data_IF_695126068389
#
_entry.id   IF_695126068389
#
_cell.length_a   1.000
_cell.length_b   1.000
_cell.length_c   1.000
_cell.angle_alpha   90.00
_cell.angle_beta   90.00
_cell.angle_gamma   90.00
#
_symmetry.space_group_name_H-M   'P 1'
#
loop_
_entity.id
_entity.type
_entity.pdbx_description
1 polymer ?
#
# COMPACT_ATOMS: atom_id res chain seq x y z
N UNK A 1 -15.07 -47.66 -8.51
CA UNK A 1 -14.48 -45.92 -8.75
C UNK A 1 -13.69 -46.15 -7.38
N UNK A 2 -12.42 -45.93 -7.67
CA UNK A 2 -12.00 -45.52 -6.11
C UNK A 2 -12.33 -44.48 -5.36
N UNK A 3 -11.79 -44.95 -4.17
CA UNK A 3 -12.38 -43.63 -3.36
C UNK A 3 -11.32 -42.37 -3.06
N UNK A 4 -10.28 -42.78 -3.43
CA UNK A 4 -9.29 -41.95 -3.43
C UNK A 4 -8.87 -41.27 -4.85
N UNK A 5 -9.56 -41.81 -6.02
CA UNK A 5 -9.82 -41.14 -7.44
C UNK A 5 -10.61 -40.10 -7.12
N UNK A 6 -12.10 -40.15 -6.70
CA UNK A 6 -13.11 -39.58 -6.21
C UNK A 6 -12.17 -37.95 -5.39
N UNK A 7 -11.93 -38.39 -4.44
CA UNK A 7 -11.15 -37.13 -3.76
C UNK A 7 -10.40 -36.48 -4.61
N UNK A 8 -9.53 -37.02 -5.04
CA UNK A 8 -8.13 -36.59 -6.29
C UNK A 8 -9.39 -35.73 -7.24
N UNK A 9 -10.30 -36.11 -8.03
CA UNK A 9 -10.68 -35.67 -8.83
C UNK A 9 -11.95 -34.25 -8.53
N UNK A 10 -12.51 -34.29 -7.28
CA UNK A 10 -12.91 -33.30 -6.16
C UNK A 10 -12.01 -32.28 -6.03
N UNK A 11 -10.88 -32.26 -5.71
CA UNK A 11 -9.90 -31.54 -5.46
C UNK A 11 -9.54 -30.79 -6.57
N UNK A 12 -9.24 -31.68 -7.66
CA UNK A 12 -9.26 -30.58 -9.21
C UNK A 12 -9.94 -29.28 -9.07
N UNK A 13 -11.55 -29.75 -8.88
CA UNK A 13 -12.65 -28.83 -8.93
C UNK A 13 -12.76 -27.23 -8.11
N UNK A 14 -12.24 -27.78 -7.15
CA UNK A 14 -11.78 -26.73 -5.74
C UNK A 14 -11.09 -25.36 -6.36
N UNK A 15 -11.79 -24.13 -6.37
CA UNK A 15 -11.52 -23.24 -6.37
C UNK A 15 -10.17 -22.68 -5.73
N UNK A 16 -9.00 -21.99 -6.08
CA UNK A 16 -7.93 -21.07 -5.07
C UNK A 16 -8.68 -20.58 -3.57
N UNK A 17 -9.96 -19.84 -4.45
CA UNK A 17 -10.45 -19.06 -3.65
C UNK A 17 -11.17 -19.68 -2.30
N UNK A 18 -11.46 -20.37 -2.88
CA UNK A 18 -12.62 -21.42 -1.71
C UNK A 18 -11.50 -22.04 -0.39
N UNK A 19 -10.52 -22.59 -1.17
CA UNK A 19 -9.23 -22.90 -0.48
C UNK A 19 -8.37 -21.86 0.34
N UNK A 20 -8.09 -20.58 -0.22
CA UNK A 20 -7.60 -19.56 0.44
C UNK A 20 -8.43 -18.91 1.31
N UNK A 21 -9.84 -19.21 1.34
CA UNK A 21 -11.07 -18.65 2.37
C UNK A 21 -10.93 -19.92 3.63
N UNK A 22 -10.97 -20.74 3.36
CA UNK A 22 -10.37 -22.11 4.77
C UNK A 22 -9.04 -21.68 5.27
N UNK A 23 -8.34 -21.59 4.42
CA UNK A 23 -6.77 -21.48 4.86
C UNK A 23 -6.32 -20.17 6.02
N UNK A 24 -7.16 -19.28 5.21
CA UNK A 24 -7.34 -17.62 5.91
C UNK A 24 -8.09 -17.54 7.54
N UNK A 25 -8.43 -18.77 8.02
CA UNK A 25 -8.68 -18.92 9.61
C UNK A 25 -7.72 -19.89 10.31
N UNK A 26 -6.86 -20.48 9.58
CA UNK A 26 -6.20 -21.46 10.22
C UNK A 26 -4.73 -20.79 9.58
N UNK A 27 -4.13 -20.79 8.62
CA UNK A 27 -2.85 -20.43 8.43
C UNK A 27 -2.99 -19.19 7.39
N UNK A 28 -3.26 -17.77 7.35
CA UNK A 28 -3.28 -16.45 6.75
C UNK A 28 -1.65 -16.62 5.96
N UNK A 29 -0.62 -16.78 6.43
CA UNK A 29 0.37 -16.90 6.19
C UNK A 29 0.71 -17.74 4.51
N UNK A 30 0.08 -18.51 4.72
CA UNK A 30 -0.07 -19.61 3.33
C UNK A 30 -1.10 -19.54 2.23
N UNK A 31 -1.65 -18.11 2.54
CA UNK A 31 -2.99 -17.98 1.12
C UNK A 31 -1.87 -16.54 0.77
N UNK A 32 -1.92 -17.17 -0.68
CA UNK A 32 -1.49 -16.32 -1.82
C UNK A 32 -2.83 -15.18 -2.06
N UNK A 33 -2.26 -14.49 -0.95
CA UNK A 33 -3.70 -13.06 -1.72
C UNK A 33 -3.58 -12.75 -2.81
N UNK A 34 -4.92 -12.98 -3.70
CA UNK A 34 -4.94 -11.83 -4.46
C UNK A 34 -4.60 -10.59 -4.77
N UNK A 35 -4.24 -9.59 -3.75
CA UNK A 35 -3.52 -8.31 -3.80
C UNK A 35 -2.72 -8.59 -4.97
N UNK A 36 -2.52 -9.14 -5.09
CA UNK A 36 -1.22 -8.75 -6.24
C UNK A 36 -2.21 -8.77 -7.68
N UNK A 37 -2.89 -9.72 -7.66
CA UNK A 37 -4.00 -9.32 -8.96
C UNK A 37 -4.92 -8.12 -9.43
N UNK A 38 -5.28 -7.25 -7.98
CA UNK A 38 -6.17 -6.24 -8.18
C UNK A 38 -4.84 -4.99 -8.49
N UNK A 39 -3.06 -5.00 -7.83
CA UNK A 39 -2.46 -3.92 -8.36
C UNK A 39 -2.02 -3.99 -10.33
N UNK A 40 -2.31 -5.32 -11.07
CA UNK A 40 -2.09 -6.01 -11.94
C UNK A 40 -3.35 -4.94 -13.31
N UNK A 41 -4.16 -4.85 -12.57
CA UNK A 41 -5.12 -4.06 -13.54
C UNK A 41 -5.00 -2.76 -14.14
N UNK A 42 -5.04 -2.64 -15.42
CA UNK A 42 -4.53 -1.38 -16.08
C UNK A 42 -5.51 -0.38 -15.82
N UNK A 43 -6.62 -0.50 -15.68
CA UNK A 43 -7.87 0.15 -15.28
C UNK A 43 -7.61 1.05 -13.78
N UNK A 44 -6.64 0.24 -12.86
CA UNK A 44 -6.73 0.26 -11.97
C UNK A 44 -5.71 1.52 -11.84
N UNK A 45 -4.85 1.41 -12.82
CA UNK A 45 -3.55 2.20 -12.74
C UNK A 45 -3.63 3.31 -13.02
N UNK A 46 -4.47 3.74 -14.16
CA UNK A 46 -5.06 4.43 -15.00
C UNK A 46 -5.92 5.54 -13.85
N UNK A 47 -6.73 4.80 -13.07
CA UNK A 47 -7.89 5.56 -12.08
C UNK A 47 -6.75 6.12 -10.60
N UNK A 48 -5.78 5.43 -10.50
CA UNK A 48 -4.96 6.17 -9.20
C UNK A 48 -3.52 7.14 -9.65
N UNK A 49 -3.10 6.95 -11.37
CA UNK A 49 -2.37 8.27 -11.91
C UNK A 49 -3.44 9.21 -12.20
N UNK A 50 -4.81 9.10 -12.65
CA UNK A 50 -5.71 9.93 -12.69
C UNK A 50 -5.84 11.04 -11.86
N UNK A 51 -6.42 10.00 -10.45
CA UNK A 51 -6.50 10.78 -9.18
C UNK A 51 -5.55 11.76 -8.68
N UNK A 52 -4.56 11.01 -9.11
CA UNK A 52 -3.09 11.67 -8.75
C UNK A 52 -2.90 13.04 -9.30
N UNK A 53 -3.10 13.07 -10.66
CA UNK A 53 -2.80 14.68 -11.28
C UNK A 53 -4.02 15.45 -10.81
N UNK A 54 -5.48 15.09 -10.61
CA UNK A 54 -6.51 16.05 -9.65
C UNK A 54 -5.78 16.57 -8.58
N UNK A 55 -4.80 15.70 -8.33
CA UNK A 55 -4.19 16.12 -6.55
C UNK A 55 -3.15 17.55 -6.70
N UNK A 56 -2.85 17.30 -7.72
CA UNK A 56 -2.10 18.36 -8.49
C UNK A 56 -0.42 17.65 -8.95
N UNK A 57 -0.53 16.05 -9.00
CA UNK A 57 1.27 15.59 -8.82
C UNK A 57 1.11 15.35 -10.57
N UNK A 58 1.06 16.10 -11.34
CA UNK A 58 0.89 16.27 -12.79
C UNK A 58 2.23 15.21 -12.97
N UNK A 59 3.21 15.10 -12.53
CA UNK A 59 4.74 14.73 -13.38
C UNK A 59 4.70 13.08 -12.83
N UNK A 60 3.62 12.44 -12.33
CA UNK A 60 3.43 11.28 -12.02
C UNK A 60 3.02 9.85 -13.49
N UNK A 61 4.17 9.72 -13.39
CA UNK A 61 3.69 8.30 -15.00
C UNK A 61 2.97 7.02 -14.15
N UNK A 62 3.17 6.08 -14.99
CA UNK A 62 2.45 4.85 -14.97
C UNK A 62 3.67 3.97 -14.00
N UNK A 63 5.17 4.35 -14.39
CA UNK A 63 6.00 3.86 -14.11
C UNK A 63 5.97 3.54 -12.16
N UNK A 64 6.09 5.40 -11.91
CA UNK A 64 6.16 5.86 -10.37
C UNK A 64 4.48 4.72 -9.47
N UNK A 65 3.54 4.79 -10.32
CA UNK A 65 2.67 3.98 -9.60
C UNK A 65 2.41 2.73 -9.83
N UNK A 66 3.76 2.02 -10.60
CA UNK A 66 4.11 0.17 -10.79
C UNK A 66 5.21 -0.15 -9.47
N UNK A 67 5.94 1.15 -9.36
CA UNK A 67 6.90 1.10 -8.42
C UNK A 67 6.65 1.14 -6.87
N UNK A 68 5.44 2.33 -6.82
CA UNK A 68 4.58 2.62 -5.75
C UNK A 68 3.81 1.03 -5.15
N UNK A 69 2.97 0.56 -6.11
CA UNK A 69 2.64 -0.82 -6.05
C UNK A 69 3.45 -2.21 -5.93
N UNK A 70 4.48 -1.82 -6.09
CA UNK A 70 5.32 -3.06 -6.10
C UNK A 70 5.47 -3.98 -4.63
N UNK A 71 4.96 -4.91 -4.56
CA UNK A 71 4.90 -5.79 -3.19
C UNK A 71 6.36 -6.14 -2.82
N UNK A 72 7.54 -6.22 -3.64
CA UNK A 72 8.81 -6.03 -2.93
C UNK A 72 9.23 -4.43 -2.10
N UNK A 73 9.17 -4.22 -1.98
CA UNK A 73 8.96 -2.44 -1.98
C UNK A 73 9.44 -2.67 -0.52
N UNK A 74 10.55 -2.05 -0.31
CA UNK A 74 10.68 -1.66 1.18
C UNK A 74 9.97 -0.58 1.90
N UNK A 75 9.62 -0.37 3.21
CA UNK A 75 9.32 0.55 3.76
C UNK A 75 10.11 1.68 3.50
N UNK A 76 9.90 2.83 3.98
CA UNK A 76 10.85 4.67 3.63
C UNK A 76 11.30 4.14 5.23
N UNK A 77 12.57 4.08 5.06
CA UNK A 77 13.43 4.12 6.59
C UNK A 77 12.97 5.68 7.23
N UNK A 78 13.63 5.50 8.83
CA UNK A 78 13.43 7.00 9.19
C UNK A 78 13.47 7.85 8.84
N UNK A 79 15.07 8.38 7.95
CA UNK A 79 15.73 9.18 7.86
C UNK A 79 15.24 9.13 6.61
N UNK A 80 14.39 8.94 5.72
CA UNK A 80 13.89 9.03 4.40
C UNK A 80 12.73 9.93 4.61
N UNK A 81 11.56 9.49 5.73
CA UNK A 81 10.40 9.74 6.33
C UNK A 81 10.81 11.61 7.11
N UNK A 82 11.95 11.57 7.77
CA UNK A 82 11.99 13.07 7.97
C UNK A 82 12.25 13.82 6.92
N UNK A 83 13.07 13.25 5.81
CA UNK A 83 13.36 14.41 4.62
C UNK A 83 12.30 14.38 3.83
N UNK A 84 11.05 13.50 3.69
CA UNK A 84 9.99 13.88 3.09
C UNK A 84 9.35 15.13 4.06
N UNK A 85 9.42 15.16 5.24
CA UNK A 85 8.53 16.15 6.03
C UNK A 85 9.80 17.50 5.92
N UNK A 86 10.72 17.55 5.36
CA UNK A 86 11.77 18.66 5.41
C UNK A 86 11.41 19.39 4.08
N UNK A 87 10.94 18.37 3.08
CA UNK A 87 10.78 19.05 1.80
C UNK A 87 9.42 20.50 1.74
N UNK A 88 9.82 21.23 1.71
CA UNK A 88 8.50 22.84 2.02
C UNK A 88 7.52 22.07 0.99
N UNK A 89 6.41 21.89 0.89
CA UNK A 89 5.00 21.89 -0.15
C UNK A 89 5.66 23.33 -0.99
N UNK A 90 5.40 22.60 -1.92
CA UNK A 90 5.65 23.78 -2.95
C UNK A 90 4.22 24.06 -3.23
N UNK A 91 3.72 25.40 -2.33
CA UNK A 91 2.56 25.91 -2.22
C UNK A 91 3.09 27.53 -2.06
N UNK A 92 2.96 27.95 -3.44
CA UNK A 92 3.17 29.19 -3.41
C UNK A 92 2.35 30.41 -2.84
N UNK A 93 0.72 29.89 -1.99
CA UNK A 93 0.09 30.66 -1.28
C UNK A 93 -0.21 30.09 0.42
N UNK A 94 0.71 29.20 0.65
CA UNK A 94 -0.07 28.85 2.30
C UNK A 94 1.03 29.69 2.85
N UNK A 95 0.31 30.28 4.16
CA UNK A 95 0.89 30.99 4.63
C UNK A 95 1.67 29.63 6.02
N UNK A 96 3.15 29.97 6.54
CA UNK A 96 3.73 29.13 6.83
C UNK A 96 3.40 28.45 8.17
N UNK A 97 3.64 27.10 7.87
CA UNK A 97 3.36 26.23 8.99
C UNK A 97 4.23 26.22 9.73
N UNK A 98 4.20 26.73 10.89
CA UNK A 98 5.49 27.36 12.15
C UNK A 98 5.11 25.95 12.77
N UNK A 99 5.71 25.26 12.67
CA UNK A 99 5.82 23.94 13.44
C UNK A 99 6.14 24.70 14.97
N UNK A 100 5.37 24.23 16.01
CA UNK A 100 5.40 24.37 17.19
C UNK A 100 6.21 23.29 18.00
N UNK A 101 7.71 24.29 17.86
CA UNK A 101 9.34 23.39 18.68
C UNK A 101 8.90 23.83 19.95
N UNK A 102 8.80 22.32 20.63
CA UNK A 102 8.80 22.02 21.56
C UNK A 102 10.30 22.17 22.59
N UNK A 103 10.82 23.64 22.37
CA UNK A 103 11.68 24.28 23.43
C UNK A 103 11.77 24.22 24.83
N UNK A 104 12.39 23.60 25.84
CA UNK A 104 12.50 23.74 26.65
C UNK A 104 12.09 24.58 27.76
N UNK A 105 11.71 25.91 27.35
CA UNK A 105 11.25 27.12 27.94
C UNK A 105 9.69 26.88 27.85
N UNK A 106 9.00 26.14 26.84
CA UNK A 106 7.61 26.09 27.17
C UNK A 106 7.40 24.67 27.76
N UNK A 107 8.09 23.74 28.16
CA UNK A 107 8.19 22.75 29.25
C UNK A 107 8.30 22.99 30.67
N UNK A 108 8.93 24.11 30.96
CA UNK A 108 9.62 24.82 32.07
C UNK A 108 8.25 26.08 32.78
N UNK A 109 7.64 26.10 32.19
CA UNK A 109 6.40 27.18 32.17
C UNK A 109 4.97 26.31 32.66
N UNK A 110 5.02 24.98 32.88
CA UNK A 110 3.85 24.26 33.26
C UNK A 110 3.94 23.53 34.36
N UNK A 111 4.75 23.92 35.13
CA UNK A 111 5.05 23.91 37.00
C UNK A 111 4.37 25.17 37.39
#
# INVERSE_FOLDING_TARGET
MDAVENISESWKELKSTTMNHVWKKIWPECIKTTDAEVNFLPEVRQNILDLAHDLGFEDLNESDVLDLLAADREPLSYEELIQLQAEPAIDEEAEPVVSKQLTSKIMSSAI
#
